data_IF_214469420563
#
_entry.id   IF_214469420563
#
_cell.length_a   1.000
_cell.length_b   1.000
_cell.length_c   1.000
_cell.angle_alpha   90.00
_cell.angle_beta   90.00
_cell.angle_gamma   90.00
#
_symmetry.space_group_name_H-M   'P 1'
#
loop_
_entity.id
_entity.type
_entity.pdbx_description
1 polymer ?
#
# COMPACT_ATOMS: atom_id res chain seq x y z
N UNK A 1 -11.38 5.31 -11.67
CA UNK A 1 -12.09 5.78 -13.00
C UNK A 1 -11.87 4.51 -14.09
N UNK A 2 -10.43 3.85 -14.08
CA UNK A 2 -9.97 2.55 -15.26
C UNK A 2 -11.39 1.74 -15.24
N UNK A 3 -11.67 0.93 -14.06
CA UNK A 3 -12.45 0.06 -13.84
C UNK A 3 -13.88 0.56 -14.02
N UNK A 4 -14.09 1.49 -13.89
CA UNK A 4 -15.30 2.01 -13.93
C UNK A 4 -16.18 1.76 -15.14
N UNK A 5 -16.58 0.72 -15.54
CA UNK A 5 -17.72 0.12 -16.97
C UNK A 5 -18.68 0.81 -16.76
N UNK A 6 -19.47 1.18 -17.67
CA UNK A 6 -21.29 1.01 -18.02
C UNK A 6 -21.95 0.09 -17.77
N UNK A 7 -21.19 -1.19 -18.01
CA UNK A 7 -21.65 -2.75 -17.84
C UNK A 7 -21.81 -3.48 -16.39
N UNK A 8 -21.27 -2.41 -15.38
CA UNK A 8 -20.51 -3.17 -14.28
C UNK A 8 -20.93 -2.69 -13.20
N UNK A 9 -21.72 -2.93 -12.25
CA UNK A 9 -22.38 -1.72 -11.26
C UNK A 9 -21.49 -2.36 -9.61
N UNK A 10 -20.95 -0.88 -10.08
CA UNK A 10 -20.01 -0.79 -8.40
C UNK A 10 -20.87 -0.03 -7.75
N UNK A 11 -20.62 -0.03 -6.35
CA UNK A 11 -20.88 -0.08 -4.77
C UNK A 11 -19.87 -0.04 -3.84
N UNK A 12 -19.97 1.22 -3.32
CA UNK A 12 -19.24 1.70 -2.38
C UNK A 12 -20.22 2.04 -1.00
N UNK A 13 -18.89 1.91 -0.05
CA UNK A 13 -19.09 2.08 1.25
C UNK A 13 -18.37 3.16 2.04
N UNK A 14 -18.31 4.35 2.45
CA UNK A 14 -17.35 4.79 2.96
C UNK A 14 -17.41 5.90 3.99
N UNK A 15 -15.96 6.11 4.50
CA UNK A 15 -16.17 6.95 6.19
C UNK A 15 -15.23 8.20 5.83
N UNK A 16 -15.62 9.40 5.54
CA UNK A 16 -17.09 9.83 4.45
C UNK A 16 -16.55 9.55 3.23
N UNK A 17 -17.52 9.73 2.31
CA UNK A 17 -16.97 10.06 0.75
C UNK A 17 -16.04 11.04 0.61
N UNK A 18 -14.91 11.07 0.14
CA UNK A 18 -13.58 12.07 -0.05
C UNK A 18 -14.27 12.31 -1.57
N UNK A 19 -14.56 11.58 -2.75
CA UNK A 19 -14.65 12.34 -3.66
C UNK A 19 -16.06 11.41 -4.84
N UNK A 20 -16.69 12.38 -5.34
CA UNK A 20 -18.29 12.10 -5.87
C UNK A 20 -17.53 11.33 -7.23
N UNK A 21 -18.13 9.82 -7.81
CA UNK A 21 -17.18 9.55 -8.85
C UNK A 21 -18.95 9.01 -9.72
N UNK A 22 -18.78 9.34 -11.05
CA UNK A 22 -19.75 9.30 -11.85
C UNK A 22 -19.87 7.96 -12.51
N UNK A 23 -20.89 7.33 -12.56
CA UNK A 23 -21.59 5.96 -12.68
C UNK A 23 -21.06 5.11 -11.30
N UNK A 24 -20.90 5.56 -10.17
CA UNK A 24 -20.79 4.86 -8.69
C UNK A 24 -21.70 4.71 -8.04
N UNK A 25 -22.30 3.84 -7.43
CA UNK A 25 -23.25 4.26 -6.19
C UNK A 25 -22.46 4.51 -4.98
N UNK A 26 -22.56 5.10 -4.03
CA UNK A 26 -21.52 5.90 -2.96
C UNK A 26 -22.38 6.06 -2.00
N UNK A 27 -22.34 5.11 -0.94
CA UNK A 27 -23.46 4.68 0.16
C UNK A 27 -22.18 5.37 1.11
N UNK A 28 -22.33 6.58 2.24
CA UNK A 28 -21.77 7.26 3.37
C UNK A 28 -22.18 7.04 4.68
N UNK A 29 -21.65 6.21 5.07
CA UNK A 29 -21.46 5.57 6.46
C UNK A 29 -22.09 6.80 7.45
N UNK A 30 -23.15 6.44 8.54
CA UNK A 30 -23.97 7.17 9.54
C UNK A 30 -24.01 6.46 10.59
N UNK A 31 -23.04 6.48 11.59
CA UNK A 31 -23.34 5.32 12.73
C UNK A 31 -24.60 5.87 13.57
N UNK A 32 -24.68 7.49 13.57
CA UNK A 32 -26.07 8.02 14.59
C UNK A 32 -27.16 7.09 14.04
N UNK A 33 -27.35 7.29 13.11
CA UNK A 33 -28.44 6.64 12.48
C UNK A 33 -28.59 5.10 11.87
N UNK A 34 -27.37 4.74 12.64
CA UNK A 34 -27.62 3.15 12.74
C UNK A 34 -27.17 2.46 11.23
N UNK A 35 -26.21 2.95 10.46
CA UNK A 35 -25.74 2.72 8.98
C UNK A 35 -24.18 2.36 9.66
N UNK A 36 -24.12 1.22 9.49
CA UNK A 36 -22.57 1.03 10.22
C UNK A 36 -21.87 0.12 8.57
N UNK A 37 -20.68 -0.06 8.37
CA UNK A 37 -19.70 -1.08 7.20
C UNK A 37 -20.51 -1.89 7.22
N UNK A 38 -20.83 -2.70 8.34
CA UNK A 38 -21.60 -3.96 8.33
C UNK A 38 -22.81 -3.97 7.33
N UNK A 39 -24.08 -3.22 8.00
CA UNK A 39 -25.33 -2.99 7.81
C UNK A 39 -25.21 -2.56 6.22
N UNK A 40 -24.45 -1.25 5.89
CA UNK A 40 -24.80 -1.13 4.88
C UNK A 40 -24.25 -1.88 3.67
N UNK A 41 -23.24 -3.06 4.26
CA UNK A 41 -22.45 -3.85 2.53
C UNK A 41 -23.35 -4.72 2.95
N UNK A 42 -24.42 -5.40 3.88
CA UNK A 42 -25.14 -6.35 3.41
C UNK A 42 -26.62 -6.02 2.76
N UNK A 43 -26.85 -5.06 2.76
CA UNK A 43 -27.70 -3.56 1.71
C UNK A 43 -27.06 -3.81 0.57
N UNK A 44 -25.89 -3.97 -0.10
CA UNK A 44 -25.17 -3.77 -0.76
C UNK A 44 -25.28 -5.27 -1.91
N UNK A 45 -25.28 -6.06 -0.57
CA UNK A 45 -25.38 -7.15 -1.29
C UNK A 45 -26.92 -7.54 -2.37
N UNK A 46 -27.72 -7.01 -1.66
CA UNK A 46 -29.40 -7.29 -2.51
C UNK A 46 -28.82 -6.56 -3.24
N UNK A 47 -27.99 -6.02 -4.20
CA UNK A 47 -28.68 -4.79 -5.11
C UNK A 47 -27.73 -5.51 -6.47
N UNK A 48 -27.11 -7.11 -6.33
CA UNK A 48 -26.66 -7.40 -7.69
C UNK A 48 -25.22 -6.38 -8.04
N UNK A 49 -24.59 -6.37 -6.56
CA UNK A 49 -23.43 -5.28 -7.16
C UNK A 49 -22.10 -6.31 -8.29
N UNK A 50 -21.08 -6.18 -8.98
CA UNK A 50 -20.55 -7.00 -9.72
C UNK A 50 -18.75 -6.17 -8.98
N UNK A 51 -18.78 -4.94 -8.27
CA UNK A 51 -17.85 -4.69 -7.81
C UNK A 51 -18.16 -3.83 -6.17
N UNK A 52 -17.68 -3.81 -5.22
CA UNK A 52 -17.58 -3.35 -3.83
C UNK A 52 -16.38 -2.74 -3.54
N UNK A 53 -16.80 -1.69 -3.22
CA UNK A 53 -15.81 -0.93 -2.15
C UNK A 53 -16.07 -1.01 -0.85
N UNK A 54 -15.28 -1.48 0.19
CA UNK A 54 -15.82 -1.11 2.07
C UNK A 54 -14.12 -0.08 1.66
N UNK A 55 -14.83 1.00 2.72
CA UNK A 55 -13.88 2.38 2.99
C UNK A 55 -12.81 1.60 3.48
N UNK A 56 -13.06 1.07 4.69
CA UNK A 56 -12.21 0.21 5.40
C UNK A 56 -12.78 -0.75 6.66
N UNK A 57 -12.17 -2.10 6.51
CA UNK A 57 -12.38 -2.90 7.34
C UNK A 57 -11.98 -2.80 9.00
N UNK A 58 -12.23 -2.38 9.75
CA UNK A 58 -12.25 -1.96 11.46
C UNK A 58 -12.67 -3.64 12.33
N UNK A 59 -13.79 -4.43 11.94
CA UNK A 59 -14.19 -4.74 12.96
C UNK A 59 -14.66 -6.51 12.61
N UNK A 60 -14.60 -7.20 12.85
CA UNK A 60 -15.19 -8.79 12.60
C UNK A 60 -16.37 -9.17 12.02
N UNK A 61 -17.44 -8.35 12.03
CA UNK A 61 -18.91 -7.90 11.07
C UNK A 61 -18.71 -7.83 9.97
N UNK A 62 -17.76 -6.86 10.00
CA UNK A 62 -17.45 -6.22 8.46
C UNK A 62 -16.22 -6.95 7.41
N UNK A 63 -15.64 -7.64 8.05
CA UNK A 63 -14.62 -8.61 7.54
C UNK A 63 -15.18 -9.64 7.35
N UNK A 64 -16.07 -10.38 8.15
CA UNK A 64 -16.59 -11.75 7.58
C UNK A 64 -17.36 -11.59 6.50
N UNK A 65 -18.60 -10.35 6.59
CA UNK A 65 -18.93 -10.36 5.14
C UNK A 65 -18.46 -9.85 3.80
N UNK A 66 -17.67 -9.09 4.07
CA UNK A 66 -16.66 -8.85 2.66
C UNK A 66 -16.04 -9.83 2.54
N UNK A 67 -15.10 -10.95 3.27
CA UNK A 67 -15.07 -12.12 2.76
C UNK A 67 -15.59 -13.21 2.01
N UNK A 68 -17.05 -13.31 2.75
CA UNK A 68 -18.11 -14.29 2.36
C UNK A 68 -18.71 -13.73 0.45
N UNK A 69 -18.56 -12.26 0.90
CA UNK A 69 -19.21 -11.81 -0.14
C UNK A 69 -17.99 -12.19 -1.61
N UNK A 70 -16.22 -11.62 -1.29
CA UNK A 70 -15.33 -12.32 -2.22
C UNK A 70 -15.37 -13.96 -2.87
N UNK A 71 -15.33 -14.67 -1.81
CA UNK A 71 -15.80 -16.12 -1.64
C UNK A 71 -17.07 -16.67 -2.87
N UNK A 72 -18.43 -15.29 -2.71
CA UNK A 72 -19.28 -15.94 -3.68
C UNK A 72 -19.23 -15.08 -5.12
N UNK A 73 -18.42 -14.43 -5.52
CA UNK A 73 -17.76 -14.25 -6.64
C UNK A 73 -17.53 -12.67 -6.78
N UNK A 74 -18.10 -11.67 -5.75
CA UNK A 74 -18.00 -10.32 -6.03
C UNK A 74 -16.52 -10.22 -5.78
N UNK A 75 -15.94 -8.83 -6.80
CA UNK A 75 -14.65 -8.47 -6.95
C UNK A 75 -14.92 -7.52 -5.78
N UNK A 76 -14.34 -7.59 -4.33
CA UNK A 76 -14.15 -6.63 -3.27
C UNK A 76 -12.70 -6.11 -2.92
N UNK A 77 -13.17 -4.77 -3.12
CA UNK A 77 -12.14 -3.82 -2.38
C UNK A 77 -12.09 -3.26 -1.13
N UNK A 78 -11.12 -2.83 -0.22
CA UNK A 78 -10.98 -2.93 0.80
C UNK A 78 -9.77 -2.05 1.36
N UNK A 79 -9.72 -1.25 2.76
CA UNK A 79 -8.49 -0.51 2.96
C UNK A 79 -8.50 -1.15 4.60
N UNK A 80 -6.82 -1.30 4.78
CA UNK A 80 -7.12 -1.92 6.16
C UNK A 80 -5.84 -1.19 7.08
N UNK A 81 -6.17 -0.57 7.86
CA UNK A 81 -4.55 0.37 8.64
C UNK A 81 -3.48 -0.91 9.36
N UNK A 82 -2.74 -0.84 8.20
CA UNK A 82 -0.98 -1.79 8.57
C UNK A 82 -0.13 -0.91 8.37
N UNK A 83 0.99 -1.62 9.14
CA UNK A 83 2.34 -1.01 8.71
C UNK A 83 2.98 -1.35 7.82
N UNK A 84 2.69 -3.20 7.23
CA UNK A 84 3.05 -3.64 5.91
C UNK A 84 1.99 -4.75 5.40
N UNK A 85 2.41 -5.26 4.67
CA UNK A 85 1.25 -5.87 3.72
C UNK A 85 1.30 -7.42 4.27
N UNK A 86 2.50 -7.38 4.98
CA UNK A 86 2.17 -8.78 6.27
C UNK A 86 1.53 -8.41 7.73
N UNK A 87 1.26 -7.28 8.13
CA UNK A 87 0.24 -7.14 9.08
C UNK A 87 -1.45 -7.11 8.84
N UNK A 88 -1.64 -7.04 7.49
CA UNK A 88 -2.89 -7.06 7.15
C UNK A 88 -3.29 -8.31 7.05
N UNK A 89 -2.91 -9.34 7.02
CA UNK A 89 -2.98 -10.73 7.25
C UNK A 89 -3.26 -10.74 8.49
N UNK A 90 -2.36 -11.00 9.68
CA UNK A 90 -2.12 -11.16 11.06
C UNK A 90 -3.52 -10.47 11.29
N UNK A 91 -3.95 -8.82 11.11
CA UNK A 91 -5.18 -8.12 11.36
C UNK A 91 -6.33 -9.15 10.86
N UNK A 92 -6.51 -9.56 9.91
CA UNK A 92 -7.55 -10.29 9.89
C UNK A 92 -7.48 -11.80 10.43
N UNK A 93 -6.52 -12.28 10.81
CA UNK A 93 -6.79 -13.25 11.89
C UNK A 93 -7.01 -13.07 13.20
N UNK A 94 -6.73 -11.48 13.78
CA UNK A 94 -7.32 -10.90 14.69
C UNK A 94 -8.37 -10.59 15.05
N UNK A 95 -8.88 -10.47 13.68
CA UNK A 95 -10.81 -10.24 13.46
C UNK A 95 -11.06 -11.80 13.49
N UNK A 96 -10.78 -12.81 14.22
CA UNK A 96 -11.66 -13.97 13.80
C UNK A 96 -11.55 -14.41 12.51
N UNK A 97 -10.66 -14.18 11.88
CA UNK A 97 -11.06 -14.22 10.14
C UNK A 97 -10.05 -15.99 9.93
N UNK A 98 -10.89 -16.86 9.90
CA UNK A 98 -9.94 -17.94 9.20
C UNK A 98 -9.18 -18.16 8.45
N UNK A 99 -7.74 -18.51 8.70
CA UNK A 99 -6.60 -18.16 7.52
C UNK A 99 -6.73 -18.76 6.26
N UNK A 100 -7.63 -19.67 5.73
CA UNK A 100 -7.82 -20.61 5.12
C UNK A 100 -9.04 -19.98 4.00
N UNK A 101 -9.59 -19.33 4.69
CA UNK A 101 -10.98 -18.22 3.97
C UNK A 101 -10.48 -17.04 3.35
N UNK A 102 -9.10 -16.62 4.03
CA UNK A 102 -8.78 -15.15 4.06
C UNK A 102 -8.11 -16.08 2.58
N UNK A 103 -6.98 -16.54 2.88
CA UNK A 103 -6.15 -16.94 1.61
C UNK A 103 -7.15 -17.72 0.30
N UNK A 104 -7.98 -17.83 0.37
CA UNK A 104 -8.79 -18.43 -0.63
C UNK A 104 -9.84 -16.82 -1.46
N UNK A 105 -10.07 -16.02 -0.47
CA UNK A 105 -10.58 -14.85 -1.11
C UNK A 105 -9.71 -13.65 -1.58
N UNK A 106 -8.30 -13.71 -1.37
CA UNK A 106 -7.57 -12.94 -1.18
C UNK A 106 -6.74 -12.83 -2.56
N UNK A 107 -6.91 -12.10 -3.09
CA UNK A 107 -6.12 -12.12 -4.60
C UNK A 107 -4.66 -11.16 -4.50
N UNK A 108 -4.56 -9.69 -3.90
CA UNK A 108 -3.49 -9.10 -3.39
C UNK A 108 -3.80 -8.55 -2.65
N UNK A 109 -2.64 -8.09 -2.15
CA UNK A 109 -2.08 -7.06 -1.29
C UNK A 109 -1.58 -5.46 -1.97
N UNK A 110 -1.73 -4.74 -1.50
CA UNK A 110 -1.55 -3.48 -2.42
C UNK A 110 -0.97 -2.67 -0.59
N UNK A 111 0.35 -2.48 -0.48
CA UNK A 111 0.66 -1.22 0.66
C UNK A 111 1.34 0.07 -0.30
N UNK A 112 1.23 1.35 0.33
CA UNK A 112 1.56 2.39 -0.38
C UNK A 112 1.85 3.38 0.41
N UNK A 113 2.48 4.19 0.33
CA UNK A 113 3.55 5.36 1.17
C UNK A 113 3.62 6.48 -0.46
N UNK A 114 3.95 8.07 0.89
CA UNK A 114 4.07 8.62 -0.21
C UNK A 114 5.41 9.25 0.36
N UNK A 115 6.68 9.34 -0.74
CA UNK A 115 7.79 10.24 -0.55
C UNK A 115 7.63 11.45 -1.09
N UNK A 116 8.19 12.53 -0.25
CA UNK A 116 8.52 14.08 -0.59
C UNK A 116 9.40 13.98 -1.96
N UNK A 117 9.00 14.60 -3.03
CA UNK A 117 9.62 14.69 -4.53
C UNK A 117 11.07 16.16 -3.87
N UNK A 118 12.16 15.84 -3.90
CA UNK A 118 13.23 16.55 -4.14
C UNK A 118 13.41 17.59 -4.98
N UNK A 119 12.93 19.58 -4.91
CA UNK A 119 12.97 20.46 -5.29
C UNK A 119 14.11 20.67 -6.16
N UNK A 120 14.03 21.64 -7.60
CA UNK A 120 15.14 21.33 -8.34
C UNK A 120 16.37 22.07 -7.61
N UNK A 121 16.04 22.74 -6.34
CA UNK A 121 17.24 23.53 -5.79
C UNK A 121 18.27 21.88 -4.74
N UNK A 122 17.96 20.97 -5.08
CA UNK A 122 18.42 19.87 -4.52
C UNK A 122 20.45 20.22 -5.02
N UNK A 123 21.14 19.22 -4.04
CA UNK A 123 22.04 19.17 -3.83
C UNK A 123 23.35 18.18 -4.20
N UNK A 124 23.92 18.16 -5.22
CA UNK A 124 24.42 16.65 -5.16
C UNK A 124 25.60 16.43 -4.07
N UNK A 125 25.23 14.97 -4.17
CA UNK A 125 25.93 14.54 -3.16
C UNK A 125 27.88 14.14 -3.42
N UNK A 126 28.60 14.30 -3.11
CA UNK A 126 30.05 14.58 -3.53
C UNK A 126 30.77 13.17 -3.17
N UNK A 127 31.43 12.71 -4.12
CA UNK A 127 31.72 10.90 -4.42
C UNK A 127 32.34 11.18 -2.46
N UNK A 128 33.06 11.69 -2.37
CA UNK A 128 33.69 11.35 -1.07
C UNK A 128 32.88 11.30 0.25
N UNK A 129 31.31 12.03 0.24
CA UNK A 129 30.41 11.33 1.39
C UNK A 129 29.16 10.36 1.11
N UNK A 130 29.45 9.95 -0.61
CA UNK A 130 28.44 9.01 -0.93
C UNK A 130 28.43 7.76 0.39
N UNK A 131 29.30 6.77 0.62
CA UNK A 131 29.44 5.97 1.48
C UNK A 131 28.73 6.36 2.79
N UNK A 132 28.80 7.30 3.61
CA UNK A 132 28.11 8.03 4.54
C UNK A 132 26.58 8.15 4.86
N UNK A 133 26.71 8.78 3.47
CA UNK A 133 25.39 9.09 2.58
C UNK A 133 24.15 8.20 2.42
N UNK A 134 24.73 6.67 2.31
CA UNK A 134 23.98 5.63 1.99
C UNK A 134 24.09 4.68 3.23
N UNK A 135 25.20 4.90 4.29
CA UNK A 135 25.05 4.30 5.45
C UNK A 135 23.83 3.82 5.72
N UNK A 136 23.51 2.42 6.49
CA UNK A 136 22.54 1.72 6.76
C UNK A 136 21.74 1.73 5.72
N UNK A 137 21.44 1.95 4.07
CA UNK A 137 21.06 1.71 3.18
C UNK A 137 21.59 0.15 2.63
N UNK A 138 20.48 -0.36 1.83
CA UNK A 138 20.93 -1.49 1.55
C UNK A 138 21.21 -1.84 -0.23
N UNK A 139 22.00 -0.32 -0.49
CA UNK A 139 22.52 0.02 -1.75
C UNK A 139 23.98 -0.25 -1.57
N UNK A 140 24.46 -1.38 -2.47
CA UNK A 140 25.34 -1.26 -2.74
C UNK A 140 26.45 -0.40 -3.56
N UNK A 141 27.33 -0.64 -3.14
CA UNK A 141 28.76 0.19 -4.05
C UNK A 141 28.45 -0.02 -5.55
N UNK A 142 28.21 -0.91 -6.06
CA UNK A 142 28.01 -0.73 -7.65
C UNK A 142 26.83 -0.47 -8.33
N UNK A 143 25.94 -0.37 -7.50
CA UNK A 143 24.76 0.34 -8.11
C UNK A 143 24.43 1.94 -8.20
N UNK A 144 25.53 2.51 -7.28
CA UNK A 144 25.68 4.10 -7.73
C UNK A 144 26.97 4.54 -7.58
N UNK A 145 27.92 3.75 -8.11
CA UNK A 145 28.86 4.23 -8.64
C UNK A 145 29.17 5.37 -9.87
N UNK A 146 28.37 4.63 -10.75
CA UNK A 146 27.90 6.32 -11.72
C UNK A 146 26.76 7.06 -11.80
N UNK A 147 26.03 6.94 -10.70
CA UNK A 147 25.07 7.68 -10.42
C UNK A 147 24.89 8.96 -9.87
N UNK A 148 24.45 10.30 -9.85
CA UNK A 148 24.87 11.24 -9.26
C UNK A 148 23.86 11.44 -8.23
N UNK A 149 23.95 11.28 -7.02
CA UNK A 149 23.01 11.46 -5.88
C UNK A 149 23.22 12.48 -5.12
N UNK A 150 21.61 12.51 -5.10
CA UNK A 150 21.27 14.27 -4.31
C UNK A 150 20.42 13.87 -3.19
N UNK A 151 21.10 14.82 -2.23
CA UNK A 151 20.47 15.75 -1.27
C UNK A 151 19.23 16.54 -1.10
N UNK A 152 18.15 17.02 -0.10
CA UNK A 152 17.94 18.16 0.13
C UNK A 152 18.57 19.54 0.19
N UNK A 153 18.52 19.90 -0.33
CA UNK A 153 19.11 22.12 -0.22
C UNK A 153 18.49 22.45 1.67
N UNK A 154 19.10 22.40 2.63
CA UNK A 154 18.72 22.77 3.76
C UNK A 154 18.22 24.21 3.84
N UNK A 155 18.65 25.15 3.24
CA UNK A 155 18.76 26.11 3.04
C UNK A 155 16.99 26.37 1.93
N UNK A 156 17.10 25.36 0.71
CA UNK A 156 15.95 25.36 0.07
C UNK A 156 15.76 26.50 -0.66
N UNK A 157 14.74 27.20 -1.09
CA UNK A 157 14.69 28.24 -2.27
C UNK A 157 12.78 28.46 -2.13
N UNK A 158 12.56 29.83 -3.00
CA UNK A 158 11.51 30.12 -2.66
C UNK A 158 10.36 29.28 -3.27
N UNK A 159 11.01 28.27 -4.37
CA UNK A 159 9.50 27.29 -5.00
C UNK A 159 9.33 26.79 -4.22
N UNK A 160 10.24 25.88 -3.07
CA UNK A 160 10.05 24.66 -1.87
C UNK A 160 9.80 25.44 -0.48
N UNK A 161 9.93 26.67 -0.50
CA UNK A 161 9.67 27.24 0.68
C UNK A 161 10.55 26.87 1.76
N UNK A 162 11.96 26.84 1.41
CA UNK A 162 12.92 26.00 2.75
C UNK A 162 13.20 24.95 2.61
N UNK A 163 12.37 23.79 2.40
CA UNK A 163 11.58 23.16 3.12
C UNK A 163 12.94 21.55 2.13
N UNK A 164 13.37 22.14 0.56
CA UNK A 164 13.89 21.47 -0.01
C UNK A 164 13.45 20.35 -0.63
N UNK A 165 11.99 19.90 -0.72
CA UNK A 165 11.17 19.35 -1.28
C UNK A 165 10.14 20.05 -1.94
N UNK A 166 9.55 19.36 -2.84
CA UNK A 166 8.59 19.96 -3.85
C UNK A 166 7.46 18.68 -4.47
N UNK A 167 6.20 18.61 -4.22
CA UNK A 167 5.34 17.46 -4.33
C UNK A 167 5.78 16.77 -3.76
N UNK A 168 4.85 15.02 -4.03
CA UNK A 168 5.24 14.11 -3.36
C UNK A 168 4.55 12.86 -4.90
N UNK A 169 5.39 11.22 -4.25
CA UNK A 169 5.27 10.49 -5.13
C UNK A 169 5.06 8.88 -4.83
N UNK A 170 3.79 8.88 -5.43
CA UNK A 170 3.86 6.94 -4.67
C UNK A 170 4.70 6.10 -4.59
N UNK A 171 5.09 5.57 -3.90
CA UNK A 171 5.50 4.03 -3.58
C UNK A 171 4.71 3.24 -3.49
N UNK A 172 5.09 2.05 -4.12
CA UNK A 172 3.73 0.95 -4.30
C UNK A 172 4.52 -0.12 -3.85
N UNK A 173 3.83 -1.48 -2.79
CA UNK A 173 3.97 -2.50 -3.21
C UNK A 173 3.50 -3.01 -3.02
N UNK A 174 2.91 -4.25 -4.45
CA UNK A 174 1.83 -5.27 -5.12
C UNK A 174 2.79 -6.76 -4.09
N UNK A 175 1.85 -7.34 -3.35
CA UNK A 175 2.03 -9.03 -3.05
C UNK A 175 0.48 -9.41 -4.20
N UNK A 176 0.69 -10.11 -5.22
CA UNK A 176 -0.04 -10.79 -5.51
C UNK A 176 -0.23 -12.43 -4.44
N UNK A 177 -1.13 -12.86 -4.25
CA UNK A 177 -1.84 -14.28 -3.62
C UNK A 177 -1.36 -15.18 -4.57
N UNK A 178 -0.23 -15.76 -5.22
CA UNK A 178 0.12 -16.64 -5.82
C UNK A 178 0.05 -18.07 -5.23
N UNK A 179 0.04 -19.61 -5.68
CA UNK A 179 -0.16 -20.65 -5.53
C UNK A 179 1.05 -20.84 -4.06
N UNK A 180 2.00 -20.10 -4.21
CA UNK A 180 3.46 -20.45 -3.49
C UNK A 180 3.29 -19.76 -2.22
N UNK A 181 2.89 -18.41 -2.69
CA UNK A 181 2.42 -17.52 -1.34
C UNK A 181 1.38 -17.72 0.00
N UNK A 182 0.43 -18.03 -0.99
CA UNK A 182 -0.79 -19.12 -0.46
C UNK A 182 -0.28 -20.14 0.59
N UNK A 183 0.18 -20.90 0.03
CA UNK A 183 0.86 -22.07 1.39
C UNK A 183 1.81 -21.79 1.87
N UNK A 184 2.64 -20.88 1.23
CA UNK A 184 3.77 -20.42 3.08
C UNK A 184 2.77 -19.98 4.18
N UNK A 185 1.81 -19.42 3.62
CA UNK A 185 1.36 -18.48 4.61
C UNK A 185 0.74 -19.87 5.15
N UNK A 186 -0.36 -20.65 4.65
CA UNK A 186 -1.33 -21.58 5.60
C UNK A 186 -0.29 -22.84 6.29
N UNK A 187 0.93 -22.54 5.70
CA UNK A 187 2.10 -23.21 6.74
C UNK A 187 2.46 -22.89 7.57
N UNK A 188 1.97 -21.56 7.95
CA UNK A 188 2.39 -20.40 9.21
C UNK A 188 3.73 -20.13 8.99
N UNK A 189 5.20 -20.50 7.82
CA UNK A 189 6.06 -20.39 7.82
C UNK A 189 6.92 -18.86 7.67
N UNK A 190 7.94 -18.29 8.24
CA UNK A 190 8.32 -17.40 9.18
C UNK A 190 8.41 -16.08 8.33
N UNK A 191 8.16 -14.91 8.08
CA UNK A 191 8.03 -13.85 7.36
C UNK A 191 9.71 -13.68 6.65
N UNK A 192 10.60 -14.36 6.69
CA UNK A 192 11.61 -14.17 5.91
C UNK A 192 11.30 -15.40 4.36
N UNK A 193 10.83 -16.15 4.57
CA UNK A 193 10.20 -17.43 3.83
C UNK A 193 9.44 -16.84 2.93
N UNK A 194 8.23 -15.56 3.20
CA UNK A 194 7.57 -15.32 2.72
C UNK A 194 7.48 -14.47 1.59
N UNK A 195 8.61 -13.03 2.68
CA UNK A 195 9.16 -12.05 1.69
C UNK A 195 9.99 -12.59 0.68
N UNK A 196 11.11 -13.79 0.65
CA UNK A 196 11.72 -14.58 -0.12
C UNK A 196 10.67 -14.77 -1.69
N UNK A 197 10.10 -16.03 -1.21
CA UNK A 197 9.00 -15.99 -2.15
C UNK A 197 8.33 -15.06 -3.00
N UNK A 198 7.49 -14.30 -2.34
CA UNK A 198 6.87 -12.74 -2.31
C UNK A 198 8.40 -12.13 -4.05
N UNK A 199 9.39 -11.65 -3.67
CA UNK A 199 10.42 -10.78 -4.06
C UNK A 199 10.64 -12.31 -5.97
N UNK A 200 10.25 -13.56 -5.47
CA UNK A 200 10.67 -14.42 -6.55
C UNK A 200 9.49 -14.57 -7.20
N UNK A 201 8.60 -14.38 -6.52
CA UNK A 201 7.27 -13.99 -7.76
C UNK A 201 7.25 -12.44 -7.80
N UNK A 202 8.26 -11.75 -7.87
CA UNK A 202 8.39 -10.21 -8.99
C UNK A 202 8.15 -9.47 -7.82
N UNK A 203 7.39 -9.45 -6.48
CA UNK A 203 7.32 -8.15 -5.76
C UNK A 203 8.49 -7.32 -5.63
N UNK A 204 8.60 -6.03 -5.51
CA UNK A 204 9.32 -5.09 -5.31
C UNK A 204 8.62 -4.10 -4.00
N UNK A 205 9.38 -4.42 -2.77
CA UNK A 205 8.94 -3.76 -1.81
C UNK A 205 8.87 -2.02 -1.59
N UNK A 206 8.03 -1.83 -0.73
CA UNK A 206 8.40 -0.25 -0.47
C UNK A 206 9.81 -0.17 -0.30
N UNK A 207 10.39 -0.52 0.37
CA UNK A 207 11.94 0.11 0.70
C UNK A 207 13.19 0.55 -0.52
N UNK A 208 12.69 -1.27 -1.48
CA UNK A 208 13.16 -1.04 -2.52
C UNK A 208 13.02 0.07 -3.65
N UNK A 209 11.58 0.33 -3.70
CA UNK A 209 10.70 1.28 -4.55
C UNK A 209 11.48 2.55 -4.15
N UNK A 210 11.56 2.89 -2.46
CA UNK A 210 12.17 4.18 -2.08
C UNK A 210 13.68 4.20 -2.57
N UNK A 211 14.35 3.43 -2.40
CA UNK A 211 15.52 3.02 -2.65
C UNK A 211 15.82 3.37 -4.68
N UNK A 212 15.29 3.23 -4.92
CA UNK A 212 15.42 3.00 -6.42
C UNK A 212 14.79 4.99 -6.96
N UNK A 213 14.09 5.26 -6.50
CA UNK A 213 13.87 6.69 -6.23
C UNK A 213 14.76 7.57 -5.72
N UNK A 214 16.09 7.42 -4.99
CA UNK A 214 16.72 7.67 -4.73
C UNK A 214 17.52 7.65 -5.54
N UNK A 215 18.14 6.30 -6.00
CA UNK A 215 18.96 6.26 -7.07
C UNK A 215 19.09 7.11 -8.71
N UNK A 216 17.53 7.25 -8.29
CA UNK A 216 17.17 8.40 -9.78
C UNK A 216 17.00 9.61 -9.34
N UNK A 217 17.51 10.65 -8.06
CA UNK A 217 17.26 11.31 -7.99
C UNK A 217 16.46 12.23 -7.68
N UNK A 218 15.25 11.11 -7.58
CA UNK A 218 13.98 11.73 -7.26
C UNK A 218 13.76 12.31 -5.79
N UNK A 219 14.09 11.28 -4.95
CA UNK A 219 14.31 11.87 -3.50
C UNK A 219 15.78 11.75 -2.69
N UNK A 220 15.43 11.81 -1.41
CA UNK A 220 16.81 11.53 -0.40
C UNK A 220 16.28 10.00 -0.02
N UNK A 221 18.00 9.75 0.80
CA UNK A 221 17.60 8.69 1.93
C UNK A 221 17.21 9.53 3.04
N UNK A 222 17.57 10.20 3.45
CA UNK A 222 16.55 10.84 4.84
C UNK A 222 15.34 10.59 4.58
N UNK A 223 14.63 10.88 3.65
CA UNK A 223 13.34 10.51 3.22
C UNK A 223 12.79 9.27 3.07
N UNK A 224 13.26 8.70 2.03
CA UNK A 224 13.01 6.93 1.95
C UNK A 224 12.81 6.58 3.24
N UNK A 225 14.29 6.59 4.00
CA UNK A 225 14.29 6.36 5.62
C UNK A 225 13.51 6.58 6.89
N UNK A 226 12.48 7.66 6.40
CA UNK A 226 11.46 8.72 7.05
C UNK A 226 10.23 7.43 6.79
N UNK A 227 10.06 6.97 5.45
CA UNK A 227 8.29 6.45 5.10
C UNK A 227 8.64 5.39 4.96
N UNK A 228 10.12 4.28 4.88
CA UNK A 228 10.03 3.08 4.68
C UNK A 228 11.00 2.42 6.59
N UNK A 229 10.69 1.12 6.86
CA UNK A 229 11.41 0.12 7.56
C UNK A 229 12.56 0.05 7.44
N UNK A 230 13.97 0.22 8.06
CA UNK A 230 15.36 -0.22 7.62
C UNK A 230 14.91 -1.62 8.77
N UNK A 231 15.18 -2.55 7.46
CA UNK A 231 14.95 -3.79 7.94
C UNK A 231 17.03 -3.95 8.85
N UNK A 232 16.33 -4.10 10.26
CA UNK A 232 17.85 -4.67 10.24
C UNK A 232 17.79 -6.07 10.23
N UNK A 233 18.98 -6.32 9.77
CA UNK A 233 20.25 -7.16 9.30
C UNK A 233 20.41 -8.57 10.52
#
# INVERSE_FOLDING_TARGET
SEVNNPNQKIITIEDPVEYQLKGVAQIQVNEKKGLTFARGLRSILRHDPDKILVGEIRDEETAQIALQSALTGHLVFTTVHANSSFEVINRFIHMGIEPYNLVAALNCIIAQRLVRVLCDCKTSVPPEERGNYLKDSEISESQHTDRPLFRENELGCDICKGSGFKGRRAIIELIEMTDDIKEAFLQKLSITVFKRKAKEAGTTFLRQAALELVLNGVTSISEANRVTFIESV
#
